data_IF_978683521034
#
_entry.id   IF_978683521034
#
_cell.length_a   1.000
_cell.length_b   1.000
_cell.length_c   1.000
_cell.angle_alpha   90.00
_cell.angle_beta   90.00
_cell.angle_gamma   90.00
#
_symmetry.space_group_name_H-M   'P 1'
#
loop_
_entity.id
_entity.type
_entity.pdbx_description
1 polymer ?
#
# COMPACT_ATOMS: atom_id res chain seq x y z
N UNK A 1 -2.97 -1.74 -12.11
CA UNK A 1 -4.22 -1.18 -11.90
C UNK A 1 -4.01 0.23 -11.88
N UNK A 2 -4.53 1.09 -12.68
CA UNK A 2 -4.00 2.04 -13.55
C UNK A 2 -3.99 3.58 -12.43
N UNK A 3 -5.01 3.43 -10.72
CA UNK A 3 -5.92 4.14 -10.25
C UNK A 3 -5.05 3.92 -8.85
N UNK A 4 -3.65 2.72 -8.88
CA UNK A 4 -3.55 2.53 -7.24
C UNK A 4 -2.52 3.61 -6.61
N UNK A 5 -2.81 4.24 -6.08
CA UNK A 5 -1.89 5.42 -4.96
C UNK A 5 -1.42 4.57 -3.97
N UNK A 6 -0.51 5.32 -2.92
CA UNK A 6 0.55 4.67 -2.02
C UNK A 6 0.09 6.61 -0.69
N UNK A 7 0.52 5.85 -0.19
CA UNK A 7 0.55 7.27 1.56
C UNK A 7 1.40 6.08 2.63
N UNK A 8 2.72 7.01 2.82
CA UNK A 8 3.07 6.42 3.88
C UNK A 8 2.67 6.76 5.35
N UNK A 9 2.92 6.57 6.44
CA UNK A 9 2.48 6.68 7.67
C UNK A 9 3.35 6.07 8.92
N UNK A 10 4.59 6.45 9.49
CA UNK A 10 4.85 5.77 10.59
C UNK A 10 5.75 4.65 9.41
N UNK A 11 6.00 3.55 10.18
CA UNK A 11 6.33 2.57 9.59
C UNK A 11 5.82 2.09 8.61
N UNK A 12 4.59 2.42 8.27
CA UNK A 12 3.48 1.83 7.08
C UNK A 12 3.44 2.87 5.52
N UNK A 13 2.92 1.67 4.84
CA UNK A 13 2.47 2.16 3.55
C UNK A 13 0.98 1.99 3.16
N UNK A 14 0.08 2.58 2.87
CA UNK A 14 -1.31 2.31 2.88
C UNK A 14 -1.40 2.14 1.02
N UNK A 15 -1.96 1.58 0.84
CA UNK A 15 -1.84 1.53 -0.54
C UNK A 15 -3.45 1.21 -0.72
N UNK A 16 -4.22 1.82 -1.72
CA UNK A 16 -5.61 2.55 -1.66
C UNK A 16 -5.78 2.70 -3.08
N UNK A 17 -6.61 2.80 -3.64
CA UNK A 17 -7.61 3.88 -4.58
C UNK A 17 -8.81 5.00 -4.65
N UNK A 18 -9.22 5.88 -5.32
CA UNK A 18 -10.00 6.55 -5.02
C UNK A 18 -11.48 6.00 -5.79
N UNK A 19 -12.47 6.45 -4.74
CA UNK A 19 -13.39 5.97 -4.95
C UNK A 19 -14.46 7.47 -5.07
N UNK A 20 -16.41 7.18 -5.63
CA UNK A 20 -16.83 8.59 -5.83
C UNK A 20 -17.05 9.15 -4.44
N UNK A 21 -17.02 8.45 -3.02
CA UNK A 21 -17.26 8.97 -1.86
C UNK A 21 -15.81 8.74 -0.74
N UNK A 22 -14.86 8.59 -1.47
CA UNK A 22 -13.67 8.17 -0.69
C UNK A 22 -12.76 7.55 -1.41
N UNK A 23 -12.16 6.14 -0.33
CA UNK A 23 -10.80 5.19 -0.84
C UNK A 23 -11.66 4.51 -0.29
N UNK A 24 -10.89 3.04 -1.31
CA UNK A 24 -10.76 1.65 -0.91
C UNK A 24 -9.42 1.50 -0.88
N UNK A 25 -9.31 1.23 0.87
CA UNK A 25 -8.04 0.37 1.34
C UNK A 25 -7.54 -0.96 0.94
N UNK A 26 -6.71 -1.22 -0.04
CA UNK A 26 -6.91 -2.42 -0.65
C UNK A 26 -5.30 -3.58 0.91
N UNK A 27 -4.68 -2.73 0.81
CA UNK A 27 -3.17 -2.81 1.64
C UNK A 27 -2.65 -2.25 2.27
N UNK A 28 -2.05 -2.70 4.07
CA UNK A 28 -1.29 -1.99 4.94
C UNK A 28 -0.19 -2.59 4.66
N UNK A 29 1.28 -2.37 3.99
CA UNK A 29 2.36 -2.87 4.34
C UNK A 29 3.65 -2.22 5.92
N UNK A 30 3.66 -2.85 6.29
CA UNK A 30 5.05 -2.84 7.81
C UNK A 30 6.01 -2.23 6.87
N UNK A 31 6.60 -1.50 6.76
CA UNK A 31 8.19 -1.13 6.13
C UNK A 31 9.00 -2.20 6.52
N UNK A 32 9.69 -2.46 7.62
CA UNK A 32 10.76 -2.98 8.15
C UNK A 32 10.42 -5.00 8.29
N UNK A 33 9.23 -4.70 7.99
CA UNK A 33 8.82 -6.51 7.89
C UNK A 33 8.47 -7.29 6.52
N UNK A 34 7.52 -6.02 5.83
CA UNK A 34 7.00 -6.52 4.64
C UNK A 34 7.70 -6.37 3.36
N UNK A 35 9.23 -5.21 3.77
CA UNK A 35 9.36 -5.46 2.44
C UNK A 35 10.61 -6.48 1.86
N UNK A 36 11.37 -7.28 2.50
CA UNK A 36 11.91 -8.13 2.26
C UNK A 36 10.82 -9.04 1.45
N UNK A 37 9.72 -9.28 2.33
CA UNK A 37 8.37 -10.33 1.45
C UNK A 37 8.17 -10.19 0.17
N UNK A 38 8.29 -8.51 0.09
CA UNK A 38 7.24 -8.23 -1.62
C UNK A 38 8.62 -7.69 -2.08
N UNK A 39 9.92 -7.15 -2.18
CA UNK A 39 10.78 -7.66 -2.93
C UNK A 39 11.27 -8.87 -3.46
N UNK A 40 11.10 -10.17 -2.55
CA UNK A 40 11.26 -11.05 -2.72
C UNK A 40 10.44 -11.56 -4.16
N UNK A 41 11.31 -11.38 -5.21
CA UNK A 41 10.52 -12.09 -6.36
C UNK A 41 11.78 -13.08 -7.20
N UNK A 42 11.29 -14.06 -7.34
CA UNK A 42 12.39 -15.44 -8.03
C UNK A 42 10.97 -15.70 -9.04
#
# INVERSE_FOLDING_TARGET
>A
MPDLRSFPIDNYVVFYQQIEDGIDVIRLLHGSRDMEEVFKQN
#
